data_IF_745540803765
#
_entry.id   IF_745540803765
#
_cell.length_a   1.000
_cell.length_b   1.000
_cell.length_c   1.000
_cell.angle_alpha   90.00
_cell.angle_beta   90.00
_cell.angle_gamma   90.00
#
_symmetry.space_group_name_H-M   'P 1'
#
loop_
_entity.id
_entity.type
_entity.pdbx_description
1 polymer ?
#
# COMPACT_ATOMS: atom_id res chain seq x y z
N UNK A 1 -10.12 -3.76 1.99
CA UNK A 1 -8.71 -2.78 2.34
C UNK A 1 -8.55 -2.63 4.38
N UNK A 2 -7.83 -2.79 4.44
CA UNK A 2 -7.83 -2.70 5.91
C UNK A 2 -6.51 -1.93 6.27
N UNK A 3 -6.09 -1.37 7.66
CA UNK A 3 -4.83 -1.09 8.18
C UNK A 3 -3.60 -1.87 7.86
N UNK A 4 -2.79 -1.04 7.66
CA UNK A 4 -1.18 -2.04 7.50
C UNK A 4 -0.91 -2.30 8.49
N UNK A 5 -0.41 -3.77 8.96
CA UNK A 5 0.31 -4.13 10.07
C UNK A 5 -0.61 -5.51 10.28
N UNK A 6 0.96 -6.64 10.77
CA UNK A 6 0.17 -8.06 11.03
C UNK A 6 -0.45 -8.18 12.18
N UNK A 7 -0.68 -7.91 12.57
CA UNK A 7 -1.44 -7.86 14.10
C UNK A 7 -2.97 -7.49 13.44
N UNK A 8 -2.93 -6.39 13.56
CA UNK A 8 -4.21 -5.13 12.44
C UNK A 8 -4.97 -6.26 11.31
N UNK A 9 -4.57 -7.08 10.23
CA UNK A 9 -4.78 -7.76 9.49
C UNK A 9 -4.98 -9.17 9.75
N UNK A 10 -4.69 -9.73 10.92
CA UNK A 10 -5.21 -11.09 11.55
C UNK A 10 -6.24 -10.98 12.23
N UNK A 11 -6.25 -9.49 13.12
CA UNK A 11 -7.70 -9.64 13.91
C UNK A 11 -8.79 -8.99 13.33
N UNK A 12 -8.84 -8.24 12.08
CA UNK A 12 -9.63 -7.90 11.28
C UNK A 12 -10.34 -9.06 10.18
N UNK A 13 -9.09 -10.23 9.91
CA UNK A 13 -9.41 -11.64 9.17
C UNK A 13 -10.73 -12.26 10.22
N UNK A 14 -10.61 -12.41 11.57
CA UNK A 14 -11.47 -13.03 11.93
C UNK A 14 -12.54 -12.39 12.76
N UNK A 15 -12.35 -10.99 12.57
CA UNK A 15 -13.91 -10.44 12.83
C UNK A 15 -14.69 -10.10 11.57
N UNK A 16 -14.17 -10.50 10.15
CA UNK A 16 -14.58 -10.68 9.16
C UNK A 16 -15.36 -11.95 8.79
N UNK A 17 -14.77 -13.18 9.01
CA UNK A 17 -14.66 -14.24 8.74
C UNK A 17 -13.43 -14.63 7.58
N UNK A 18 -12.99 -13.64 7.30
CA UNK A 18 -11.85 -13.98 5.75
C UNK A 18 -11.24 -14.75 5.79
N UNK A 19 -11.40 -15.56 4.77
CA UNK A 19 -10.62 -17.19 3.99
C UNK A 19 -8.72 -17.08 3.77
N UNK A 20 -8.73 -15.99 2.92
CA UNK A 20 -7.19 -15.39 2.81
C UNK A 20 -7.53 -13.61 3.17
N UNK A 21 -6.11 -13.31 3.86
CA UNK A 21 -5.55 -11.89 3.64
C UNK A 21 -4.42 -11.40 3.43
N UNK A 22 -3.69 -10.55 3.00
CA UNK A 22 -2.03 -10.10 2.47
C UNK A 22 -1.56 -8.67 3.00
N UNK A 23 -0.16 -8.65 2.61
CA UNK A 23 0.01 -7.45 3.45
C UNK A 23 1.53 -7.18 2.33
N UNK A 24 1.71 -6.21 1.80
CA UNK A 24 3.13 -5.81 0.77
C UNK A 24 3.99 -6.09 1.58
N UNK A 25 4.34 -6.12 2.86
CA UNK A 25 5.47 -6.81 3.17
C UNK A 25 6.03 -8.17 3.15
N UNK A 26 5.11 -8.68 2.65
CA UNK A 26 4.62 -10.69 2.03
C UNK A 26 4.43 -11.52 3.27
N UNK A 27 3.79 -10.97 4.77
CA UNK A 27 2.87 -11.27 5.14
C UNK A 27 1.51 -12.07 4.24
N UNK A 28 1.48 -13.23 4.63
CA UNK A 28 -0.18 -13.88 3.77
C UNK A 28 -0.55 -14.70 4.76
N UNK A 29 -1.63 -14.29 4.87
CA UNK A 29 -2.75 -15.32 5.64
C UNK A 29 -3.64 -16.16 5.15
N UNK A 30 -3.76 -17.59 5.54
CA UNK A 30 -4.60 -18.46 5.06
C UNK A 30 -5.61 -19.10 5.81
N UNK A 31 -6.64 -18.78 5.71
CA UNK A 31 -7.71 -19.23 7.18
C UNK A 31 -9.02 -20.08 6.40
N UNK A 32 -8.62 -21.13 5.37
CA UNK A 32 -9.73 -21.76 4.19
C UNK A 32 -9.87 -23.24 5.20
N UNK A 33 -8.63 -23.19 4.76
CA UNK A 33 -7.87 -24.89 5.09
C UNK A 33 -6.35 -24.97 6.48
N UNK A 34 -6.09 -23.44 7.11
CA UNK A 34 -5.55 -23.32 7.68
C UNK A 34 -5.86 -22.26 9.19
N UNK A 35 -4.95 -22.04 9.91
CA UNK A 35 -5.10 -21.59 10.81
C UNK A 35 -5.69 -19.61 10.95
N UNK A 36 -5.67 -19.42 10.07
CA UNK A 36 -5.65 -17.54 9.72
C UNK A 36 -4.25 -17.27 10.44
N UNK A 37 -3.10 -17.53 10.87
CA UNK A 37 -1.87 -17.04 10.55
C UNK A 37 -0.99 -16.17 9.61
N UNK A 38 0.22 -16.07 9.23
CA UNK A 38 1.07 -15.54 8.01
C UNK A 38 2.12 -17.19 8.67
N UNK A 39 2.30 -17.53 6.97
CA UNK A 39 2.86 -18.37 7.32
C UNK A 39 3.90 -18.81 5.88
N UNK A 40 4.71 -18.04 5.92
CA UNK A 40 5.24 -18.18 4.12
C UNK A 40 6.11 -19.49 3.32
N UNK A 41 6.29 -20.28 4.40
CA UNK A 41 6.10 -22.19 4.67
C UNK A 41 4.81 -22.64 3.54
N UNK A 42 4.11 -22.71 3.98
CA UNK A 42 2.41 -22.87 3.67
C UNK A 42 1.96 -22.29 2.60
N UNK A 43 2.23 -20.97 2.56
CA UNK A 43 2.29 -20.18 1.31
C UNK A 43 2.88 -20.60 -0.09
N UNK A 44 3.88 -21.14 -0.02
CA UNK A 44 5.18 -21.92 -0.87
C UNK A 44 4.32 -22.98 -1.02
N UNK A 45 3.79 -23.80 0.13
CA UNK A 45 3.43 -25.00 -0.08
C UNK A 45 1.93 -24.91 -1.11
N UNK A 46 1.14 -23.68 -0.56
CA UNK A 46 -0.42 -23.94 -1.41
C UNK A 46 0.03 -22.61 -3.01
N UNK A 47 1.50 -22.61 -3.48
CA UNK A 47 1.60 -22.26 -4.74
C UNK A 47 2.42 -23.66 -5.49
N UNK A 48 2.91 -24.53 -4.59
CA UNK A 48 2.78 -25.79 -5.14
C UNK A 48 1.82 -26.87 -5.76
N UNK A 49 0.77 -26.87 -4.60
CA UNK A 49 -0.37 -27.76 -4.65
C UNK A 49 -0.70 -27.04 -5.54
N UNK A 50 -1.21 -25.55 -6.00
CA UNK A 50 -1.78 -24.82 -7.06
C UNK A 50 -1.13 -25.41 -8.40
N UNK A 51 0.12 -25.38 -9.00
CA UNK A 51 1.18 -25.68 -10.18
C UNK A 51 0.98 -27.32 -10.54
N UNK A 52 0.65 -28.20 -8.94
CA UNK A 52 0.29 -29.38 -9.33
C UNK A 52 -0.77 -29.76 -9.75
N UNK A 53 -1.51 -29.26 -9.80
CA UNK A 53 -3.01 -29.57 -10.24
C UNK A 53 -3.19 -29.05 -12.33
N UNK A 54 -2.09 -28.53 -12.36
CA UNK A 54 -2.44 -27.73 -14.08
C UNK A 54 -0.91 -28.31 -14.68
N UNK A 55 -1.33 -28.48 -16.01
CA UNK A 55 0.39 -28.26 -16.59
C UNK A 55 1.15 -27.10 -17.09
N UNK A 56 0.38 -25.84 -16.38
CA UNK A 56 1.01 -24.58 -16.48
C UNK A 56 2.29 -24.16 -15.96
N UNK A 57 3.41 -23.70 -16.34
CA UNK A 57 4.21 -22.66 -15.49
C UNK A 57 3.98 -21.52 -14.49
N UNK A 58 4.25 -21.68 -13.64
CA UNK A 58 4.51 -20.47 -12.77
C UNK A 58 4.53 -19.19 -13.78
N UNK A 59 5.72 -19.54 -14.84
CA UNK A 59 5.69 -17.63 -15.30
C UNK A 59 4.89 -17.48 -15.73
N UNK A 60 3.51 -18.54 -16.42
CA UNK A 60 2.77 -18.22 -17.24
C UNK A 60 1.47 -17.72 -16.75
N UNK A 61 0.93 -18.50 -15.15
CA UNK A 61 0.03 -17.75 -14.59
C UNK A 61 0.67 -16.21 -13.90
N UNK A 62 1.86 -16.30 -13.55
CA UNK A 62 2.42 -14.61 -13.28
C UNK A 62 2.41 -13.69 -14.28
N UNK A 63 2.29 -14.18 -15.88
CA UNK A 63 2.20 -13.28 -17.34
C UNK A 63 0.31 -13.11 -17.27
N UNK A 64 -0.32 -13.55 -16.09
CA UNK A 64 -1.76 -13.21 -16.39
C UNK A 64 -1.68 -12.03 -15.43
N UNK A 65 -1.22 -11.81 -14.64
CA UNK A 65 -1.43 -10.66 -13.31
C UNK A 65 -1.15 -9.69 -14.08
N UNK A 66 -2.37 -8.46 -13.99
CA UNK A 66 -1.75 -6.93 -14.70
C UNK A 66 -0.61 -6.60 -14.08
N UNK A 67 0.27 -6.31 -15.02
CA UNK A 67 1.01 -5.03 -14.80
C UNK A 67 0.89 -3.91 -14.67
N UNK A 68 1.47 -3.84 -13.11
CA UNK A 68 1.14 -2.35 -12.56
C UNK A 68 3.00 -1.44 -12.70
N UNK A 69 2.68 -0.46 -12.91
CA UNK A 69 4.08 0.49 -12.37
C UNK A 69 3.84 1.04 -10.70
N UNK A 70 5.25 1.01 -10.00
CA UNK A 70 4.55 1.52 -8.75
C UNK A 70 6.29 2.18 -8.47
N UNK A 71 6.45 2.81 -7.25
CA UNK A 71 6.98 3.47 -6.94
C UNK A 71 8.11 2.29 -5.59
N UNK A 72 9.02 2.40 -5.44
CA UNK A 72 9.31 2.16 -3.87
C UNK A 72 8.58 2.72 -3.10
N UNK A 73 8.60 2.13 -2.07
CA UNK A 73 8.30 3.51 -0.50
C UNK A 73 9.23 4.82 -0.30
N UNK A 74 8.28 5.72 -0.56
CA UNK A 74 9.22 7.31 -0.37
C UNK A 74 8.36 7.57 0.89
N UNK A 75 10.02 8.06 1.73
CA UNK A 75 10.11 8.71 3.16
C UNK A 75 10.06 10.79 2.68
N UNK A 76 9.71 10.38 3.03
CA UNK A 76 9.43 12.65 3.63
C UNK A 76 9.36 12.84 5.29
N UNK A 77 10.58 13.13 4.94
CA UNK A 77 11.07 13.53 6.44
C UNK A 77 10.38 14.70 6.81
N UNK A 78 10.00 14.96 7.94
CA UNK A 78 9.64 16.38 8.56
C UNK A 78 9.87 17.17 9.78
N UNK A 79 10.00 18.00 10.00
CA UNK A 79 10.98 18.93 11.22
C UNK A 79 10.12 17.71 12.76
N UNK A 80 9.05 17.97 12.85
CA UNK A 80 8.75 17.14 13.96
C UNK A 80 7.82 16.56 13.96
N UNK A 81 7.28 15.35 14.74
CA UNK A 81 5.45 14.68 14.69
C UNK A 81 4.30 15.62 14.73
N UNK A 82 4.32 16.91 15.11
CA UNK A 82 3.71 17.77 15.06
C UNK A 82 3.13 18.09 13.69
N UNK A 83 4.76 18.48 12.84
CA UNK A 83 4.53 18.98 11.11
C UNK A 83 3.91 17.49 10.78
N UNK A 84 4.53 17.18 10.99
CA UNK A 84 4.02 15.78 9.96
C UNK A 84 2.00 15.47 10.17
N UNK A 85 1.40 15.34 11.55
CA UNK A 85 0.65 15.33 12.07
C UNK A 85 -0.15 16.66 11.05
N UNK A 86 0.32 17.50 11.34
CA UNK A 86 -0.75 18.98 10.32
C UNK A 86 -0.20 18.45 9.07
N UNK A 87 0.53 17.76 8.14
CA UNK A 87 0.64 17.81 6.51
C UNK A 87 -0.32 16.85 6.62
N UNK A 88 -0.35 15.61 7.34
CA UNK A 88 -1.02 14.70 6.97
C UNK A 88 -2.43 14.96 7.00
N UNK A 89 -2.78 15.66 8.54
CA UNK A 89 -4.43 16.13 8.46
C UNK A 89 -4.74 17.11 7.10
N UNK A 90 -4.13 17.85 6.92
CA UNK A 90 -4.46 18.66 5.48
C UNK A 90 -4.30 18.28 4.19
N UNK A 91 -3.31 17.38 4.06
CA UNK A 91 -3.80 16.53 2.96
C UNK A 91 -4.97 15.86 2.55
N UNK A 92 -5.45 15.29 4.11
CA UNK A 92 -6.44 14.42 3.88
C UNK A 92 -7.71 15.22 3.89
N UNK A 93 -7.71 16.46 4.55
CA UNK A 93 -8.94 17.51 4.01
C UNK A 93 -9.13 17.72 2.45
N UNK A 94 -7.74 18.62 2.00
CA UNK A 94 -7.68 18.88 0.56
C UNK A 94 -8.15 17.59 -0.72
N UNK A 95 -7.37 15.92 -0.52
CA UNK A 95 -7.64 15.77 -1.36
C UNK A 95 -8.86 14.86 -0.84
N UNK A 96 -9.88 14.62 -0.05
CA UNK A 96 -10.69 14.09 0.18
C UNK A 96 -12.46 15.24 -0.42
N UNK A 97 -11.79 16.54 -0.59
CA UNK A 97 -12.23 17.48 -1.03
C UNK A 97 -12.22 17.52 -2.58
N UNK A 98 -11.66 17.21 -3.20
CA UNK A 98 -11.17 17.18 -4.53
C UNK A 98 -11.08 15.68 -5.32
N UNK A 99 -10.71 14.73 -4.79
CA UNK A 99 -10.67 13.40 -5.03
C UNK A 99 -11.61 12.57 -4.50
N UNK A 100 -11.90 11.43 -5.35
CA UNK A 100 -12.34 9.71 -4.69
C UNK A 100 -11.29 9.31 -3.89
N UNK A 101 -11.71 9.36 -2.27
CA UNK A 101 -10.51 9.18 -1.23
C UNK A 101 -10.78 8.15 -0.44
N UNK A 102 -10.14 6.88 0.12
CA UNK A 102 -10.09 5.97 1.56
C UNK A 102 -9.15 6.74 2.87
N UNK A 103 -9.71 6.53 3.57
CA UNK A 103 -8.94 7.60 4.85
C UNK A 103 -9.02 6.70 6.28
N UNK A 104 -8.20 4.96 5.64
CA UNK A 104 -8.52 4.64 6.84
C UNK A 104 -7.38 4.46 7.15
N UNK A 105 -5.81 4.83 6.59
CA UNK A 105 -4.91 4.52 6.72
C UNK A 105 -3.90 6.11 6.09
N UNK A 106 -4.02 7.01 6.89
CA UNK A 106 -4.16 8.09 5.76
C UNK A 106 -4.82 9.02 5.06
N UNK A 107 -4.43 9.09 3.37
CA UNK A 107 -5.42 9.24 2.63
C UNK A 107 -4.76 8.53 1.25
N UNK A 108 -5.89 7.68 0.88
CA UNK A 108 -5.31 7.41 -0.48
C UNK A 108 -6.16 7.48 -1.90
N UNK A 109 -5.23 8.29 -2.64
CA UNK A 109 -6.57 8.98 -3.56
C UNK A 109 -6.33 8.10 -4.87
N UNK A 110 -7.67 8.07 -5.29
CA UNK A 110 -8.53 6.83 -6.61
C UNK A 110 -8.10 7.90 -8.03
N UNK A 111 -8.10 7.45 -8.58
CA UNK A 111 -7.65 8.01 -9.95
C UNK A 111 -8.14 7.04 -11.21
N UNK A 112 -8.62 6.30 -10.60
CA UNK A 112 -9.35 4.98 -11.39
C UNK A 112 -8.21 4.02 -12.45
N UNK A 113 -6.98 4.70 -12.81
CA UNK A 113 -6.06 4.10 -13.91
C UNK A 113 -5.13 3.99 -12.96
N UNK A 114 -4.96 4.71 -11.86
CA UNK A 114 -3.87 4.69 -10.77
C UNK A 114 -4.08 5.03 -9.32
N UNK A 115 -3.51 5.37 -8.19
CA UNK A 115 -3.65 5.49 -6.61
C UNK A 115 -2.67 6.42 -6.26
N UNK A 116 -2.48 7.30 -5.43
CA UNK A 116 -1.61 7.65 -4.31
C UNK A 116 -2.28 7.52 -3.30
N UNK A 117 -0.68 7.12 -2.32
CA UNK A 117 -1.33 7.32 -0.59
C UNK A 117 -0.51 8.33 -0.20
N UNK A 118 -0.75 8.82 0.78
CA UNK A 118 -0.13 9.89 1.71
C UNK A 118 -0.62 9.29 3.44
N UNK A 119 0.68 8.72 4.32
CA UNK A 119 0.70 8.68 5.19
C UNK A 119 1.10 8.82 6.44
N UNK A 120 1.08 9.23 7.37
CA UNK A 120 2.00 9.29 8.76
C UNK A 120 2.52 8.20 8.95
N UNK A 121 4.06 8.19 9.19
CA UNK A 121 4.50 7.20 10.06
C UNK A 121 4.44 6.88 11.25
N UNK A 122 3.71 5.82 12.36
CA UNK A 122 3.86 5.72 13.57
C UNK A 122 4.95 5.91 14.08
N UNK A 123 6.44 5.73 13.69
CA UNK A 123 7.60 5.51 14.64
C UNK A 123 8.47 6.95 14.35
N UNK A 124 7.93 7.69 13.27
CA UNK A 124 9.13 8.77 12.65
C UNK A 124 8.45 9.76 12.26
N UNK A 125 9.13 11.21 12.72
CA UNK A 125 8.92 12.08 11.80
C UNK A 125 8.98 12.17 10.50
N UNK A 126 7.93 11.05 9.98
CA UNK A 126 7.98 11.19 8.26
C UNK A 126 6.43 10.56 7.64
N UNK A 127 6.52 11.16 6.61
CA UNK A 127 5.42 10.78 5.42
C UNK A 127 5.90 9.80 4.68
N UNK A 128 4.70 8.72 4.82
CA UNK A 128 4.95 8.27 4.15
C UNK A 128 3.87 7.76 2.44
N UNK A 129 5.19 8.09 1.52
CA UNK A 129 3.58 8.15 0.08
C UNK A 129 4.50 6.70 -1.09
N UNK A 130 3.27 6.05 -1.51
CA UNK A 130 3.51 5.34 -2.55
C UNK A 130 2.42 5.65 -3.34
N UNK A 131 2.89 5.02 -4.97
CA UNK A 131 2.03 5.69 -6.22
C UNK A 131 2.09 4.68 -6.99
N UNK A 132 0.83 4.36 -7.76
CA UNK A 132 0.78 2.93 -8.86
C UNK A 132 0.20 3.50 -9.98
N UNK A 133 -0.08 3.49 -11.11
CA UNK A 133 -0.50 3.49 -12.14
C UNK A 133 -0.35 2.16 -13.60
N UNK A 134 -1.19 2.02 -14.34
CA UNK A 134 -1.46 1.48 -15.30
C UNK A 134 -0.05 1.70 -16.18
N UNK A 135 0.47 2.64 -16.25
CA UNK A 135 1.80 3.17 -17.39
C UNK A 135 2.53 3.58 -15.99
N UNK A 136 3.80 4.05 -16.76
CA UNK A 136 5.08 4.71 -15.99
C UNK A 136 4.92 6.05 -16.05
N UNK A 137 4.58 6.85 -17.02
CA UNK A 137 3.83 8.20 -17.37
C UNK A 137 2.88 8.72 -16.38
N UNK A 138 2.16 8.04 -16.38
CA UNK A 138 0.83 7.90 -15.36
C UNK A 138 1.04 7.82 -13.68
N UNK A 139 1.58 7.06 -13.48
CA UNK A 139 2.44 7.11 -12.30
C UNK A 139 3.38 7.96 -11.93
N UNK A 140 4.56 8.43 -12.93
CA UNK A 140 4.88 9.87 -12.36
C UNK A 140 4.04 10.86 -12.24
N UNK A 141 3.26 11.16 -13.16
CA UNK A 141 2.09 11.98 -13.64
C UNK A 141 1.93 12.30 -11.79
N UNK A 142 1.04 11.19 -11.35
CA UNK A 142 0.12 10.84 -9.90
C UNK A 142 1.08 11.61 -9.06
N UNK A 143 2.62 11.26 -8.84
CA UNK A 143 3.58 10.83 -7.72
C UNK A 143 3.26 12.38 -7.91
N UNK A 144 4.18 13.40 -8.90
CA UNK A 144 4.19 14.69 -9.16
C UNK A 144 2.93 15.47 -8.82
N UNK A 145 1.94 14.79 -8.91
CA UNK A 145 0.77 16.10 -8.61
C UNK A 145 0.62 15.73 -6.85
N UNK A 146 0.63 14.71 -6.57
CA UNK A 146 0.80 15.04 -4.71
C UNK A 146 1.74 15.09 -4.20
N UNK A 147 3.19 15.32 -4.61
CA UNK A 147 4.21 15.58 -4.10
C UNK A 147 4.43 16.93 -4.25
N UNK A 148 3.58 17.68 -5.22
CA UNK A 148 4.05 19.22 -5.24
C UNK A 148 2.58 19.63 -4.13
N UNK A 149 1.82 19.24 -4.11
CA UNK A 149 0.80 19.50 -3.00
C UNK A 149 1.45 19.58 -1.76
N UNK A 150 1.85 18.30 -1.10
CA UNK A 150 2.69 17.90 0.32
C UNK A 150 3.43 19.39 0.23
N UNK A 151 4.39 19.56 -0.95
CA UNK A 151 5.07 20.73 -0.62
C UNK A 151 4.53 22.13 -0.56
N UNK A 152 3.44 22.23 -1.27
CA UNK A 152 2.72 23.39 -0.71
C UNK A 152 2.29 23.17 0.50
N UNK A 153 2.17 22.72 1.30
CA UNK A 153 1.49 22.41 2.73
C UNK A 153 2.65 22.50 3.84
N UNK A 154 4.06 22.18 3.45
CA UNK A 154 4.65 21.83 4.53
C UNK A 154 6.20 21.76 3.92
N UNK A 155 6.89 22.25 4.79
CA UNK A 155 8.49 21.91 4.67
C UNK A 155 8.80 19.95 4.54
N UNK A 156 8.86 19.40 3.57
CA UNK A 156 9.00 17.89 3.57
C UNK A 156 10.23 17.83 2.57
N UNK A 157 11.14 16.93 3.22
CA UNK A 157 12.44 16.49 2.22
C UNK A 157 12.22 15.01 1.66
N UNK A 158 12.38 14.64 0.58
CA UNK A 158 12.27 13.39 0.14
C UNK A 158 13.25 12.90 0.44
N UNK A 159 13.69 11.61 1.68
CA UNK A 159 14.50 11.08 1.62
C UNK A 159 14.56 9.86 0.63
N UNK A 160 16.02 10.01 -0.48
CA UNK A 160 15.68 8.98 -1.33
C UNK A 160 16.29 8.01 -0.47
N UNK A 161 15.37 6.72 -0.68
CA UNK A 161 16.35 5.71 -0.02
C UNK A 161 16.87 5.14 -0.83
N UNK A 162 18.32 4.74 -0.42
CA UNK A 162 19.54 4.12 -1.13
C UNK A 162 19.53 2.95 -1.72
#
# INVERSE_FOLDING_TARGET
MWKTGHSLIKQKMHELGCKLGGEMSGHIFFADDYFGYDDGIYVAARIVQTLSRGNRKLSELKAELPVYHSTPEMRMACESDEEKFRIANEAVEYFTANYDCITVDGVRIKFGDGWGLVRSSNTQPVIVCRFEANSQDRMEEIKDLVLTKLQSIGSVEIEVGG
#
